data_IF_132233774662
#
_entry.id   IF_132233774662
#
_cell.length_a   1.000
_cell.length_b   1.000
_cell.length_c   1.000
_cell.angle_alpha   90.00
_cell.angle_beta   90.00
_cell.angle_gamma   90.00
#
_symmetry.space_group_name_H-M   'P 1'
#
loop_
_entity.id
_entity.type
_entity.pdbx_description
1 polymer ?
#
# COMPACT_ATOMS: atom_id res chain seq x y z
N UNK A 1 -34.45 -7.28 -59.97
CA UNK A 1 -33.62 -7.69 -58.52
C UNK A 1 -32.30 -7.96 -58.75
N UNK A 2 -31.16 -7.07 -58.74
CA UNK A 2 -30.03 -6.08 -59.22
C UNK A 2 -29.24 -6.29 -57.78
N UNK A 3 -28.54 -7.80 -57.46
CA UNK A 3 -27.63 -7.85 -55.81
C UNK A 3 -26.22 -7.06 -55.91
N UNK A 4 -26.74 -5.94 -54.73
CA UNK A 4 -25.37 -5.08 -55.33
C UNK A 4 -23.93 -6.32 -54.96
N UNK A 5 -23.27 -6.27 -55.53
CA UNK A 5 -22.12 -6.90 -54.99
C UNK A 5 -21.29 -6.44 -54.14
N UNK A 6 -21.46 -6.86 -52.81
CA UNK A 6 -20.46 -6.52 -51.25
C UNK A 6 -19.18 -6.63 -51.47
N UNK A 7 -18.56 -7.58 -52.54
CA UNK A 7 -17.11 -8.20 -52.37
C UNK A 7 -16.37 -7.36 -52.75
N UNK A 8 -16.28 -6.36 -53.74
CA UNK A 8 -15.35 -4.70 -53.67
C UNK A 8 -15.28 -3.83 -53.12
N UNK A 9 -14.86 -4.07 -51.49
CA UNK A 9 -14.34 -3.59 -50.52
C UNK A 9 -13.28 -3.35 -50.89
N UNK A 10 -12.68 -2.35 -51.46
CA UNK A 10 -11.04 -2.28 -51.27
C UNK A 10 -10.93 -1.75 -49.37
N UNK A 11 -9.83 -2.94 -49.46
CA UNK A 11 -8.91 -2.53 -47.90
C UNK A 11 -8.39 -1.61 -47.67
N UNK A 12 -8.34 -0.48 -47.88
CA UNK A 12 -8.08 1.04 -47.41
C UNK A 12 -6.88 0.42 -46.48
N UNK A 13 -5.20 0.38 -47.02
CA UNK A 13 -4.58 0.32 -46.03
C UNK A 13 -4.56 1.54 -45.09
N UNK A 14 -4.48 1.48 -44.00
CA UNK A 14 -4.42 2.68 -43.35
C UNK A 14 -3.08 2.65 -42.79
N UNK A 15 -2.49 3.99 -43.01
CA UNK A 15 -1.29 4.42 -43.20
C UNK A 15 -0.96 4.46 -41.68
N UNK A 16 0.72 4.19 -41.84
CA UNK A 16 1.02 3.91 -40.24
C UNK A 16 0.98 5.13 -39.44
N UNK A 17 0.40 5.46 -38.24
CA UNK A 17 0.49 6.55 -37.57
C UNK A 17 1.80 6.73 -37.70
N UNK A 18 1.99 8.62 -37.64
CA UNK A 18 3.14 8.65 -37.26
C UNK A 18 4.17 8.68 -36.40
N UNK A 19 5.14 8.53 -35.85
CA UNK A 19 5.75 8.40 -34.47
C UNK A 19 5.65 9.61 -33.57
N UNK A 20 4.63 9.15 -32.62
CA UNK A 20 4.60 10.55 -31.67
C UNK A 20 5.79 10.56 -31.17
N UNK A 21 6.67 11.47 -31.09
CA UNK A 21 7.96 11.84 -30.44
C UNK A 21 7.77 12.40 -29.01
N UNK A 22 7.43 11.64 -28.03
CA UNK A 22 6.98 11.60 -26.58
C UNK A 22 8.14 13.04 -26.50
N UNK A 23 7.54 14.29 -26.61
CA UNK A 23 8.11 15.65 -26.62
C UNK A 23 8.96 15.41 -24.78
N UNK A 24 10.28 15.21 -24.52
CA UNK A 24 10.59 16.11 -23.12
C UNK A 24 9.51 17.01 -22.94
N UNK A 25 8.72 16.85 -22.12
CA UNK A 25 8.09 18.03 -21.18
C UNK A 25 9.34 18.45 -20.08
N UNK A 26 9.47 19.48 -20.15
CA UNK A 26 10.03 20.31 -19.22
C UNK A 26 9.81 19.76 -18.05
N UNK A 27 10.23 19.58 -17.01
CA UNK A 27 10.37 18.79 -15.88
C UNK A 27 9.53 20.45 -15.14
N UNK A 28 8.64 20.79 -14.21
CA UNK A 28 7.86 22.07 -13.68
C UNK A 28 9.16 22.85 -12.94
N UNK A 29 9.02 23.83 -13.18
CA UNK A 29 10.18 24.33 -11.81
C UNK A 29 9.90 24.48 -10.50
N UNK A 30 11.23 24.30 -10.25
CA UNK A 30 11.79 24.21 -8.33
C UNK A 30 10.57 24.70 -7.97
N UNK A 31 9.72 24.44 -7.11
CA UNK A 31 8.93 25.34 -5.96
C UNK A 31 9.82 26.33 -5.76
N UNK A 32 9.64 27.44 -5.73
CA UNK A 32 10.18 28.93 -4.77
C UNK A 32 10.36 28.38 -3.24
N UNK A 33 11.48 28.19 -3.29
CA UNK A 33 12.20 28.06 -1.89
C UNK A 33 11.62 29.23 -0.89
N UNK A 34 10.98 28.28 0.06
CA UNK A 34 10.85 28.96 1.87
C UNK A 34 10.13 28.15 2.75
N UNK A 35 8.48 27.80 1.69
CA UNK A 35 7.70 26.50 2.30
C UNK A 35 8.04 25.49 2.42
N UNK A 36 8.14 25.05 1.62
CA UNK A 36 8.15 23.15 1.03
C UNK A 36 9.55 22.12 2.15
N UNK A 37 9.61 22.59 2.69
CA UNK A 37 10.54 22.44 3.89
C UNK A 37 10.09 21.84 5.18
N UNK A 38 8.78 22.43 5.45
CA UNK A 38 7.87 22.70 6.76
C UNK A 38 6.71 21.04 6.24
N UNK A 39 6.50 21.37 5.21
CA UNK A 39 5.22 20.11 4.84
C UNK A 39 5.84 18.83 4.67
N UNK A 40 7.40 18.67 4.40
CA UNK A 40 7.71 17.64 4.20
C UNK A 40 8.36 16.72 5.43
N UNK A 41 8.61 17.91 6.11
CA UNK A 41 9.29 17.02 7.47
C UNK A 41 8.01 16.73 8.38
N UNK A 42 7.00 17.31 8.78
CA UNK A 42 5.75 16.97 9.08
C UNK A 42 4.85 15.32 8.81
N UNK A 43 4.67 15.45 7.45
CA UNK A 43 4.47 14.33 6.34
C UNK A 43 5.43 13.12 6.60
N UNK A 44 6.43 13.56 6.59
CA UNK A 44 8.04 12.27 7.02
C UNK A 44 7.65 11.70 8.27
N UNK A 45 7.27 12.82 9.58
CA UNK A 45 6.73 12.37 11.15
C UNK A 45 5.74 11.77 11.12
N UNK A 46 4.46 11.83 10.21
CA UNK A 46 3.70 11.05 10.40
C UNK A 46 3.42 9.87 9.99
N UNK A 47 4.53 10.03 8.45
CA UNK A 47 4.73 8.62 8.09
C UNK A 47 5.99 7.33 8.74
N UNK A 48 6.84 7.76 9.82
CA UNK A 48 7.40 7.58 10.74
C UNK A 48 6.63 7.16 12.30
N UNK A 49 5.55 7.65 12.50
CA UNK A 49 4.55 7.16 13.33
C UNK A 49 3.98 6.03 12.64
N UNK A 50 3.39 6.01 11.43
CA UNK A 50 2.64 5.44 10.92
C UNK A 50 3.28 3.90 10.55
N UNK A 51 4.59 3.62 10.64
CA UNK A 51 5.47 2.38 10.04
C UNK A 51 5.94 1.84 11.24
N UNK A 52 5.81 3.05 12.73
CA UNK A 52 5.98 2.44 14.48
C UNK A 52 4.57 1.48 14.82
N UNK A 53 3.45 1.74 14.21
CA UNK A 53 2.34 1.50 14.38
C UNK A 53 2.32 0.19 13.16
N UNK A 54 2.78 -0.06 12.35
CA UNK A 54 2.80 -0.92 11.72
C UNK A 54 3.67 -2.09 11.95
N UNK A 55 5.05 -1.89 12.34
CA UNK A 55 5.99 -2.73 12.67
C UNK A 55 5.19 -3.31 13.94
N UNK A 56 4.48 -2.49 15.30
CA UNK A 56 3.77 -3.33 16.18
C UNK A 56 2.69 -3.70 15.83
N UNK A 57 1.74 -3.41 14.88
CA UNK A 57 0.66 -4.33 14.62
C UNK A 57 1.18 -5.63 13.72
N UNK A 58 2.15 -5.84 13.39
CA UNK A 58 2.63 -7.07 12.27
C UNK A 58 3.47 -8.06 13.80
N UNK A 59 3.78 -7.62 14.95
CA UNK A 59 4.27 -8.28 16.14
C UNK A 59 3.19 -8.83 16.53
N UNK A 60 2.02 -8.12 17.10
CA UNK A 60 0.77 -8.47 17.64
C UNK A 60 0.32 -9.50 16.74
N UNK A 61 0.45 -9.32 15.50
CA UNK A 61 -0.67 -10.32 14.50
C UNK A 61 0.62 -12.04 14.89
N UNK A 62 1.45 -11.55 14.91
CA UNK A 62 2.32 -12.61 14.84
C UNK A 62 2.29 -14.05 16.24
N UNK A 63 2.30 -12.97 17.47
CA UNK A 63 2.30 -13.74 18.35
C UNK A 63 0.69 -13.96 18.58
N UNK A 64 -0.44 -13.99 18.20
CA UNK A 64 -1.95 -14.63 17.47
C UNK A 64 -1.81 -15.68 16.89
N UNK A 65 -1.15 -15.73 15.71
CA UNK A 65 -0.75 -16.75 14.85
C UNK A 65 0.16 -17.64 15.59
N UNK A 66 1.19 -17.33 16.32
CA UNK A 66 2.01 -18.45 17.30
C UNK A 66 1.31 -19.00 18.38
N UNK A 67 -0.05 -18.99 19.05
CA UNK A 67 -0.66 -18.96 19.77
C UNK A 67 -2.20 -20.22 18.62
N UNK A 68 -2.44 -20.03 17.84
CA UNK A 68 -3.32 -20.51 17.10
C UNK A 68 -2.51 -22.06 16.88
N UNK A 69 -1.16 -21.95 15.99
CA UNK A 69 -0.52 -22.58 15.50
C UNK A 69 0.30 -23.91 16.25
N UNK A 70 0.89 -22.99 17.11
CA UNK A 70 1.34 -24.15 18.44
C UNK A 70 1.12 -23.86 20.21
N UNK A 71 0.19 -22.72 19.89
CA UNK A 71 -0.50 -23.04 21.76
C UNK A 71 0.05 -22.34 22.47
N UNK A 72 0.41 -22.46 23.91
CA UNK A 72 1.43 -21.55 24.75
C UNK A 72 3.10 -22.38 24.50
N UNK A 73 3.56 -22.02 23.48
CA UNK A 73 5.03 -22.54 23.55
C UNK A 73 5.97 -21.04 24.02
N UNK A 74 7.04 -21.26 24.76
CA UNK A 74 8.33 -20.91 24.89
C UNK A 74 8.39 -19.60 24.22
N UNK A 75 8.44 -19.87 23.06
CA UNK A 75 8.89 -18.99 21.71
C UNK A 75 7.49 -17.55 21.55
N UNK A 76 5.69 -18.01 21.64
CA UNK A 76 5.14 -17.01 21.52
C UNK A 76 5.20 -16.51 22.58
N UNK A 77 5.74 -16.75 24.08
CA UNK A 77 6.19 -15.81 25.80
C UNK A 77 7.13 -14.95 25.04
N UNK A 78 8.05 -15.17 24.52
CA UNK A 78 8.69 -14.04 24.38
C UNK A 78 8.63 -13.22 23.29
N UNK A 79 7.95 -13.46 22.28
CA UNK A 79 6.91 -12.39 21.29
C UNK A 79 6.12 -11.73 22.04
N UNK A 80 5.42 -11.92 23.13
CA UNK A 80 4.54 -11.59 24.03
C UNK A 80 5.07 -10.08 24.56
N UNK A 81 6.44 -10.57 25.56
CA UNK A 81 6.94 -9.66 26.38
C UNK A 81 7.21 -8.28 25.13
N UNK A 82 8.18 -8.82 24.12
CA UNK A 82 8.63 -8.03 23.00
C UNK A 82 7.45 -7.07 22.38
N UNK A 83 6.14 -7.15 21.75
CA UNK A 83 5.35 -6.68 22.04
C UNK A 83 4.85 -5.70 22.92
N UNK A 84 4.68 -6.16 23.81
CA UNK A 84 4.12 -5.56 24.98
C UNK A 84 4.83 -4.35 25.52
N UNK A 85 5.98 -4.77 25.30
CA UNK A 85 7.18 -3.40 25.78
C UNK A 85 7.51 -2.62 24.63
N UNK A 86 7.53 -2.98 23.18
CA UNK A 86 7.78 -1.83 22.38
C UNK A 86 6.38 -1.38 21.96
N UNK A 87 5.00 -1.66 21.60
CA UNK A 87 3.28 -1.23 21.74
C UNK A 87 2.88 -0.35 22.66
N UNK A 88 2.20 0.75 22.34
CA UNK A 88 1.69 1.07 23.34
C UNK A 88 0.10 0.50 24.00
N UNK A 89 -0.04 0.09 24.97
CA UNK A 89 -0.79 -0.91 25.66
C UNK A 89 -2.29 -0.91 25.48
N UNK A 90 -3.01 0.43 24.87
CA UNK A 90 -4.54 1.43 24.03
C UNK A 90 -4.45 0.34 22.94
N UNK A 91 -3.66 0.16 22.05
CA UNK A 91 -3.67 -0.11 20.95
C UNK A 91 -3.83 -1.79 20.68
N UNK A 92 -3.43 -2.24 21.67
CA UNK A 92 -2.88 -3.72 22.00
C UNK A 92 -4.44 -4.86 22.63
N UNK A 93 -5.09 -3.60 23.69
CA UNK A 93 -6.48 -4.22 23.91
C UNK A 93 -7.64 -3.42 22.63
N UNK A 94 -7.62 -2.48 21.76
CA UNK A 94 -8.67 -2.46 20.60
C UNK A 94 -8.72 -3.24 19.85
N UNK A 95 -7.23 -3.86 19.33
CA UNK A 95 -6.73 -4.67 18.55
C UNK A 95 -7.23 -5.86 19.16
N UNK A 96 -6.93 -6.17 20.24
CA UNK A 96 -8.00 -7.67 21.00
C UNK A 96 -9.04 -7.73 20.98
N UNK A 97 -9.74 -6.73 21.17
CA UNK A 97 -11.18 -6.94 20.55
C UNK A 97 -11.61 -7.29 19.45
N UNK A 98 -11.52 -6.86 18.45
CA UNK A 98 -11.27 -6.28 17.27
C UNK A 98 -11.09 -8.02 16.75
N UNK A 99 -9.83 -8.58 17.06
CA UNK A 99 -9.59 -9.82 16.54
C UNK A 99 -10.63 -10.88 17.28
N UNK A 100 -10.69 -10.93 18.75
CA UNK A 100 -11.96 -11.33 19.01
C UNK A 100 -13.21 -11.37 18.16
N UNK A 101 -13.96 -10.18 17.74
CA UNK A 101 -15.18 -9.93 16.82
C UNK A 101 -15.16 -10.50 15.41
N UNK A 102 -13.94 -10.77 14.79
CA UNK A 102 -13.29 -11.33 13.48
C UNK A 102 -13.22 -12.39 13.24
N UNK A 103 -12.99 -13.01 14.29
CA UNK A 103 -12.99 -14.54 14.66
C UNK A 103 -14.41 -15.64 15.33
N UNK A 104 -15.40 -14.66 15.12
CA UNK A 104 -16.85 -15.03 15.48
C UNK A 104 -17.40 -15.27 13.84
#
# INVERSE_FOLDING_TARGET
>A
MRARDVNKVAKGQQAPRPVHETGTVSKPPPPSSTDHQFETEERAKANAIADEIRHCYARFRHYHRCLEEKGKDSECEKIKKDYKSSCPSEWIEKWHEENVVRSR
#
